data_IF_656655028484
#
_entry.id   IF_656655028484
#
_cell.length_a   1.000
_cell.length_b   1.000
_cell.length_c   1.000
_cell.angle_alpha   90.00
_cell.angle_beta   90.00
_cell.angle_gamma   90.00
#
_symmetry.space_group_name_H-M   'P 1'
#
loop_
_entity.id
_entity.type
_entity.pdbx_description
1 polymer ?
#
# COMPACT_ATOMS: atom_id res chain seq x y z
N UNK A 1 -8.87 6.45 24.76
CA UNK A 1 -9.19 7.25 23.50
C UNK A 1 -9.43 8.83 23.54
N UNK A 2 -8.31 9.76 23.75
CA UNK A 2 -8.24 10.91 24.39
C UNK A 2 -9.24 11.46 23.56
N UNK A 3 -9.31 13.17 24.05
CA UNK A 3 -10.16 14.02 23.39
C UNK A 3 -9.56 14.45 22.05
N UNK A 4 -8.14 14.93 22.40
CA UNK A 4 -7.29 15.34 21.76
C UNK A 4 -7.29 14.33 20.24
N UNK A 5 -7.38 12.97 20.25
CA UNK A 5 -7.63 11.79 19.18
C UNK A 5 -8.46 12.01 18.43
N UNK A 6 -9.51 12.16 19.03
CA UNK A 6 -10.90 12.35 17.89
C UNK A 6 -11.43 13.72 17.52
N UNK A 7 -10.36 14.85 18.28
CA UNK A 7 -10.28 15.90 17.34
C UNK A 7 -9.10 15.85 15.77
N UNK A 8 -8.05 15.40 16.01
CA UNK A 8 -7.56 15.20 15.14
C UNK A 8 -7.97 14.10 14.08
N UNK A 9 -8.94 13.03 14.75
CA UNK A 9 -9.67 12.37 13.44
C UNK A 9 -10.81 13.35 12.75
N UNK A 10 -11.44 13.87 13.56
CA UNK A 10 -12.55 14.55 12.92
C UNK A 10 -12.50 16.17 11.60
N UNK A 11 -10.65 16.02 12.21
CA UNK A 11 -9.97 17.14 11.01
C UNK A 11 -9.40 17.01 9.71
N UNK A 12 -9.16 15.27 9.81
CA UNK A 12 -8.61 14.58 9.03
C UNK A 12 -9.41 14.49 8.21
N UNK A 13 -11.35 13.44 8.56
CA UNK A 13 -12.15 13.83 7.91
C UNK A 13 -12.73 15.43 7.10
N UNK A 14 -12.61 16.02 7.99
CA UNK A 14 -12.88 17.20 7.41
C UNK A 14 -12.14 18.03 6.11
N UNK A 15 -10.50 17.21 6.19
CA UNK A 15 -9.64 17.91 5.02
C UNK A 15 -10.24 16.93 3.85
N UNK A 16 -10.63 15.64 4.11
CA UNK A 16 -11.03 14.45 3.10
C UNK A 16 -11.90 15.55 2.01
N UNK A 17 -12.82 16.00 2.62
CA UNK A 17 -13.31 16.53 1.90
C UNK A 17 -13.10 18.06 1.40
N UNK A 18 -12.03 18.75 1.90
CA UNK A 18 -12.26 20.06 1.40
C UNK A 18 -10.73 19.60 0.30
N UNK A 19 -10.20 18.41 0.37
CA UNK A 19 -9.35 18.10 -0.75
C UNK A 19 -10.73 17.52 -2.30
N UNK A 20 -11.82 17.30 -2.23
CA UNK A 20 -12.88 16.88 -2.94
C UNK A 20 -13.16 18.02 -3.76
N UNK A 21 -12.89 19.07 -4.34
CA UNK A 21 -13.09 19.79 -5.48
C UNK A 21 -12.12 20.45 -6.62
N UNK A 22 -11.93 19.77 -7.72
CA UNK A 22 -13.46 19.54 -8.14
C UNK A 22 -13.18 17.63 -8.77
N UNK A 23 -14.05 16.72 -7.75
CA UNK A 23 -13.63 15.72 -7.74
C UNK A 23 -14.59 15.04 -8.54
N UNK A 24 -15.48 16.24 -9.51
CA UNK A 24 -17.30 16.17 -10.05
C UNK A 24 -17.31 15.48 -11.30
N UNK A 25 -15.65 15.74 -11.81
CA UNK A 25 -15.96 14.98 -13.46
C UNK A 25 -15.00 14.05 -14.11
N UNK A 26 -14.77 12.42 -13.16
CA UNK A 26 -13.95 12.00 -13.09
C UNK A 26 -14.84 10.50 -13.32
N UNK A 27 -14.64 9.80 -14.90
CA UNK A 27 -15.23 8.62 -15.01
C UNK A 27 -15.26 7.88 -14.00
N UNK A 28 -16.17 6.74 -13.59
CA UNK A 28 -15.96 5.77 -12.69
C UNK A 28 -14.73 4.64 -13.18
N UNK A 29 -14.74 3.88 -12.00
CA UNK A 29 -13.50 2.92 -11.88
C UNK A 29 -14.27 2.12 -13.31
N UNK A 30 -13.42 2.12 -14.05
CA UNK A 30 -13.50 0.84 -15.21
C UNK A 30 -13.75 -0.63 -14.50
N UNK A 31 -15.13 -1.17 -14.50
CA UNK A 31 -15.17 -2.47 -14.06
C UNK A 31 -15.66 -2.72 -12.74
N UNK A 32 -15.71 -1.53 -11.72
CA UNK A 32 -16.12 -1.66 -10.60
C UNK A 32 -17.23 -2.32 -9.97
N UNK A 33 -18.81 -2.12 -11.18
CA UNK A 33 -19.88 -2.79 -11.01
C UNK A 33 -19.73 -4.15 -11.21
N UNK A 34 -19.11 -4.87 -10.99
CA UNK A 34 -19.11 -6.36 -10.66
C UNK A 34 -20.40 -7.20 -10.23
N UNK A 35 -21.30 -8.19 -10.94
CA UNK A 35 -22.04 -8.72 -10.46
C UNK A 35 -21.65 -9.79 -9.27
N UNK A 36 -22.79 -9.42 -7.97
CA UNK A 36 -22.74 -10.48 -6.89
C UNK A 36 -22.15 -11.71 -7.37
N UNK A 37 -20.89 -12.11 -6.79
CA UNK A 37 -21.03 -13.68 -6.80
C UNK A 37 -19.92 -13.89 -7.95
N UNK A 38 -19.19 -12.93 -8.85
CA UNK A 38 -18.03 -13.54 -9.34
C UNK A 38 -16.71 -13.76 -9.17
N UNK A 39 -16.28 -14.44 -9.12
CA UNK A 39 -14.46 -14.98 -8.43
C UNK A 39 -13.91 -13.72 -9.39
N UNK A 40 -13.39 -12.89 -8.55
CA UNK A 40 -12.47 -12.12 -9.71
C UNK A 40 -10.81 -12.28 -9.02
N UNK A 41 -9.87 -12.10 -10.35
CA UNK A 41 -8.55 -12.67 -10.37
C UNK A 41 -7.74 -12.33 -9.21
N UNK A 42 -6.85 -13.50 -8.82
CA UNK A 42 -6.20 -13.73 -7.63
C UNK A 42 -4.73 -13.54 -7.90
N UNK A 43 -4.18 -12.86 -7.26
CA UNK A 43 -2.09 -12.31 -6.95
C UNK A 43 -2.20 -12.67 -5.84
N UNK A 44 -0.69 -12.81 -5.85
CA UNK A 44 -0.32 -13.36 -4.81
C UNK A 44 1.56 -12.61 -4.75
N UNK A 45 1.50 -11.52 -3.83
CA UNK A 45 3.13 -10.83 -3.50
C UNK A 45 3.70 -11.77 -2.71
N UNK A 46 4.97 -12.61 -2.72
CA UNK A 46 5.69 -13.80 -2.10
C UNK A 46 6.85 -12.82 -2.15
N UNK A 47 7.28 -12.40 -1.14
CA UNK A 47 8.87 -11.44 -1.03
C UNK A 47 10.04 -12.59 -1.15
N UNK A 48 11.22 -12.63 -1.98
CA UNK A 48 11.85 -13.59 -3.13
C UNK A 48 12.79 -13.96 -2.03
N UNK A 49 13.64 -13.36 -1.06
CA UNK A 49 14.20 -14.01 0.13
C UNK A 49 14.20 -13.05 1.62
N UNK A 50 14.90 -13.86 2.01
CA UNK A 50 14.75 -13.07 3.94
C UNK A 50 13.11 -12.30 4.29
N UNK A 51 13.04 -12.83 5.43
CA UNK A 51 12.09 -11.75 6.16
C UNK A 51 12.69 -10.26 5.72
N UNK A 52 13.66 -9.66 5.56
CA UNK A 52 14.43 -8.26 5.40
C UNK A 52 14.39 -7.90 4.11
N UNK A 53 14.36 -8.67 3.03
CA UNK A 53 13.65 -8.08 1.17
C UNK A 53 12.83 -7.23 0.77
N UNK A 54 13.16 -6.60 0.50
CA UNK A 54 12.34 -5.66 -0.13
C UNK A 54 11.59 -6.23 -1.67
N UNK A 55 12.16 -7.02 -2.00
CA UNK A 55 11.59 -8.03 -3.50
C UNK A 55 10.41 -8.69 -3.20
N UNK A 56 9.72 -8.81 -4.12
CA UNK A 56 8.33 -9.64 -4.30
C UNK A 56 8.34 -10.21 -5.82
N UNK A 57 8.15 -11.68 -6.16
CA UNK A 57 8.11 -12.10 -6.71
C UNK A 57 6.08 -12.24 -6.58
N UNK A 58 5.62 -11.66 -7.67
CA UNK A 58 4.20 -12.10 -8.06
C UNK A 58 3.81 -13.24 -9.25
N UNK A 59 2.83 -13.73 -8.29
CA UNK A 59 2.29 -15.04 -8.63
C UNK A 59 1.06 -15.44 -8.93
N UNK A 60 -0.04 -16.38 -9.96
CA UNK A 60 -1.36 -16.18 -9.45
C UNK A 60 -1.61 -16.98 -8.66
N UNK A 61 -2.68 -17.89 -8.79
CA UNK A 61 -3.59 -18.52 -7.66
C UNK A 61 -2.47 -19.83 -7.42
N UNK A 62 -2.19 -20.27 -8.95
CA UNK A 62 -1.55 -21.61 -9.20
C UNK A 62 -0.21 -21.72 -8.40
N UNK A 63 0.26 -20.24 -8.46
CA UNK A 63 1.87 -20.08 -7.76
C UNK A 63 2.45 -19.68 -8.98
N UNK A 64 2.16 -19.47 -10.60
CA UNK A 64 2.84 -19.43 -11.39
C UNK A 64 3.11 -17.92 -11.19
N UNK A 65 5.15 -17.49 -11.49
CA UNK A 65 5.65 -16.64 -11.47
C UNK A 65 5.43 -15.77 -12.56
N UNK A 66 4.07 -14.15 -12.79
CA UNK A 66 4.04 -13.76 -13.55
C UNK A 66 4.55 -12.72 -13.24
N UNK A 67 5.32 -12.00 -12.48
CA UNK A 67 6.28 -10.68 -12.72
C UNK A 67 6.79 -10.88 -11.01
N UNK A 68 6.92 -9.46 -10.98
CA UNK A 68 7.92 -8.98 -9.81
C UNK A 68 7.90 -7.87 -9.51
N UNK A 69 7.97 -7.23 -8.34
CA UNK A 69 8.39 -6.13 -7.46
C UNK A 69 9.75 -6.24 -6.99
N UNK A 70 10.44 -5.12 -7.45
CA UNK A 70 12.45 -5.02 -7.25
C UNK A 70 12.57 -3.76 -6.48
N UNK A 71 13.20 -3.97 -5.73
CA UNK A 71 13.66 -2.53 -5.47
C UNK A 71 14.80 -1.99 -6.57
N UNK A 72 14.62 -0.41 -7.27
CA UNK A 72 14.82 0.16 -8.09
C UNK A 72 16.98 -0.02 -7.75
N UNK A 73 17.43 -0.13 -8.30
CA UNK A 73 19.16 -0.37 -7.63
C UNK A 73 20.12 1.54 -7.85
N UNK A 74 19.25 1.91 -6.89
CA UNK A 74 20.16 3.07 -6.55
C UNK A 74 21.85 3.19 -6.55
N UNK A 75 22.71 3.52 -7.43
CA UNK A 75 24.01 3.53 -7.05
C UNK A 75 24.25 5.17 -5.70
N UNK A 76 23.11 4.86 -5.09
CA UNK A 76 23.83 5.86 -4.19
C UNK A 76 24.33 5.77 -2.64
N UNK A 77 24.81 6.42 -2.15
CA UNK A 77 26.02 6.99 -0.59
C UNK A 77 24.82 5.64 0.59
N UNK A 78 25.32 5.07 1.30
CA UNK A 78 24.41 4.33 2.00
C UNK A 78 23.60 5.22 3.07
N UNK A 79 23.38 5.98 3.07
CA UNK A 79 23.18 6.92 4.02
C UNK A 79 21.63 7.98 3.41
N UNK A 80 21.81 7.53 1.83
CA UNK A 80 20.65 7.83 0.85
C UNK A 80 19.68 7.11 0.87
N UNK A 81 20.08 5.43 1.32
CA UNK A 81 19.48 3.97 0.83
C UNK A 81 17.65 4.12 1.84
N UNK A 82 17.55 5.06 2.23
CA UNK A 82 15.83 5.39 2.51
C UNK A 82 15.02 5.78 1.95
N UNK A 83 15.71 6.01 0.93
CA UNK A 83 14.50 6.25 -0.55
C UNK A 83 14.64 5.00 -1.50
N UNK A 84 12.82 4.41 -1.43
CA UNK A 84 13.18 2.87 -2.24
C UNK A 84 12.39 3.39 -3.00
N UNK A 85 12.61 3.21 -4.56
CA UNK A 85 12.47 3.05 -5.38
C UNK A 85 11.87 1.81 -5.94
N UNK A 86 10.74 1.25 -6.79
CA UNK A 86 10.70 0.46 -7.06
C UNK A 86 10.55 -0.04 -8.38
N UNK A 87 10.61 -1.38 -9.59
CA UNK A 87 9.98 -1.60 -10.76
C UNK A 87 9.14 -2.56 -10.18
N UNK A 88 7.85 -2.36 -10.71
CA UNK A 88 6.87 -3.52 -11.03
C UNK A 88 6.85 -3.66 -12.48
N UNK A 89 6.36 -4.68 -12.34
CA UNK A 89 6.62 -5.79 -13.88
C UNK A 89 6.80 -6.93 -14.42
N UNK A 90 6.46 -7.42 -15.39
CA UNK A 90 6.50 -8.94 -15.58
C UNK A 90 6.33 -9.27 -17.08
N UNK A 91 6.50 -10.44 -17.53
CA UNK A 91 5.97 -10.77 -19.08
C UNK A 91 4.50 -11.24 -19.03
N UNK A 92 4.31 -11.35 -17.91
CA UNK A 92 2.75 -11.64 -17.90
C UNK A 92 1.59 -10.95 -17.52
N UNK A 93 2.44 -9.97 -16.44
CA UNK A 93 1.02 -8.67 -15.69
C UNK A 93 1.17 -7.67 -16.36
N UNK A 94 1.18 -7.43 -17.55
CA UNK A 94 0.67 -6.71 -18.77
C UNK A 94 1.12 -6.00 -17.99
N UNK A 95 1.42 -4.97 -17.33
CA UNK A 95 1.93 -3.80 -16.82
C UNK A 95 3.55 -3.81 -16.36
N UNK A 96 4.22 -2.16 -16.49
CA UNK A 96 5.19 -2.41 -16.20
C UNK A 96 5.06 -0.27 -15.65
N UNK A 97 5.94 -0.59 -13.97
CA UNK A 97 5.29 1.26 -13.27
C UNK A 97 6.67 1.17 -12.70
N UNK A 98 7.27 2.60 -12.37
CA UNK A 98 8.36 2.75 -11.32
C UNK A 98 7.01 3.64 -10.21
N UNK A 99 7.86 2.83 -9.39
CA UNK A 99 7.10 3.86 -7.86
C UNK A 99 8.12 4.35 -7.29
N UNK A 100 8.13 5.65 -6.62
CA UNK A 100 9.23 6.48 -6.38
C UNK A 100 8.80 6.98 -4.92
N UNK A 101 9.40 6.92 -4.41
CA UNK A 101 9.48 7.65 -2.93
C UNK A 101 9.48 9.14 -2.45
N UNK A 102 8.65 9.82 -2.72
CA UNK A 102 8.60 11.76 -2.95
C UNK A 102 8.98 12.27 -1.47
N UNK A 103 10.02 12.84 -1.59
CA UNK A 103 10.34 13.67 -0.45
C UNK A 103 9.51 15.08 -0.04
N UNK A 104 9.18 15.92 -1.00
CA UNK A 104 8.11 16.71 -0.89
C UNK A 104 6.50 16.02 -0.96
N UNK A 105 5.82 16.19 0.14
CA UNK A 105 4.65 15.85 -0.01
C UNK A 105 3.74 16.62 1.16
N UNK A 106 2.44 16.65 0.08
CA UNK A 106 1.16 17.11 1.01
C UNK A 106 1.00 17.47 2.46
N UNK A 107 0.88 18.34 3.40
CA UNK A 107 0.16 18.36 4.71
C UNK A 107 -0.35 17.06 5.13
N UNK A 108 -0.33 16.81 6.68
CA UNK A 108 -0.76 15.13 6.81
C UNK A 108 -0.43 14.19 6.22
N UNK A 109 0.61 14.18 5.05
CA UNK A 109 1.19 12.93 4.29
C UNK A 109 2.24 12.68 5.17
N UNK A 110 2.20 11.31 5.96
CA UNK A 110 3.97 10.78 6.44
C UNK A 110 4.55 10.22 5.04
N UNK A 111 4.36 9.42 4.11
CA UNK A 111 5.10 8.62 2.85
C UNK A 111 3.98 9.23 1.92
N UNK A 112 4.85 9.99 0.67
CA UNK A 112 4.10 9.87 -0.86
C UNK A 112 5.07 8.69 -1.76
N UNK A 113 4.20 7.70 -2.21
CA UNK A 113 4.82 7.41 -3.39
C UNK A 113 4.28 7.47 -4.57
N UNK A 114 4.45 8.10 -6.13
CA UNK A 114 4.35 8.51 -7.34
C UNK A 114 4.12 6.57 -7.93
N UNK A 115 3.71 6.91 -8.51
CA UNK A 115 3.42 5.35 -9.68
C UNK A 115 3.47 5.93 -10.91
N UNK A 116 4.61 5.47 -11.98
CA UNK A 116 4.96 6.40 -12.98
C UNK A 116 4.22 4.78 -13.83
N UNK A 117 4.06 5.25 -15.29
CA UNK A 117 3.99 4.35 -16.07
C UNK A 117 5.43 3.83 -16.56
N UNK A 118 5.37 3.11 -17.78
CA UNK A 118 6.84 2.55 -18.39
C UNK A 118 7.31 3.40 -19.44
N UNK A 119 6.65 4.73 -20.10
CA UNK A 119 6.52 5.96 -20.58
C UNK A 119 6.81 7.43 -19.67
N UNK A 120 6.78 6.99 -18.39
CA UNK A 120 7.30 8.05 -17.77
C UNK A 120 5.89 9.43 -17.49
N UNK A 121 4.93 8.94 -17.49
CA UNK A 121 3.40 9.06 -17.81
C UNK A 121 2.76 8.95 -16.10
N UNK A 122 2.06 9.92 -15.17
CA UNK A 122 2.05 9.86 -14.20
C UNK A 122 0.76 8.62 -13.79
N UNK A 123 0.84 8.08 -12.74
CA UNK A 123 -0.40 6.87 -13.01
C UNK A 123 -1.16 7.36 -11.85
N UNK A 124 -0.64 6.95 -10.31
CA UNK A 124 -1.22 7.80 -9.30
C UNK A 124 -0.39 8.13 -8.37
N UNK A 125 -0.84 8.71 -7.11
CA UNK A 125 -0.40 9.08 -6.10
C UNK A 125 -0.64 7.54 -4.98
N UNK A 126 0.39 7.20 -4.07
CA UNK A 126 -0.23 6.32 -3.13
C UNK A 126 0.32 6.90 -1.89
N UNK A 127 -0.67 7.68 -0.79
CA UNK A 127 -0.39 8.75 0.14
C UNK A 127 -0.72 7.74 1.01
N UNK A 128 0.68 7.53 2.45
CA UNK A 128 0.26 7.39 3.72
C UNK A 128 0.25 8.50 4.48
N UNK A 129 -1.08 8.31 5.36
CA UNK A 129 -1.39 9.83 6.58
C UNK A 129 -1.41 8.70 7.75
N UNK A 130 -0.66 9.83 8.97
CA UNK A 130 -0.67 9.49 9.96
C UNK A 130 -1.84 9.74 10.89
N UNK A 131 -2.42 8.65 11.19
CA UNK A 131 -3.32 7.38 12.26
C UNK A 131 -2.74 6.55 12.59
N UNK A 132 -2.62 6.07 13.94
CA UNK A 132 -2.40 5.17 14.83
C UNK A 132 -2.79 3.84 13.91
N UNK A 133 -3.78 3.37 12.94
CA UNK A 133 -4.00 2.83 12.07
C UNK A 133 -3.41 2.83 10.84
N UNK A 134 -2.76 3.65 10.58
CA UNK A 134 -2.50 3.88 8.80
C UNK A 134 -2.67 4.13 8.14
N UNK A 135 -3.98 4.95 7.31
CA UNK A 135 -4.77 5.34 6.56
C UNK A 135 -3.88 5.64 4.93
N UNK A 136 -3.97 4.40 4.46
CA UNK A 136 -3.48 4.70 2.79
C UNK A 136 -4.22 5.09 1.89
N UNK A 137 -4.41 5.67 1.41
CA UNK A 137 -5.29 6.42 -0.11
C UNK A 137 -4.29 6.10 -1.62
N UNK A 138 -5.15 5.78 -2.47
CA UNK A 138 -4.79 5.90 -3.56
C UNK A 138 -5.58 6.95 -4.66
N UNK A 139 -4.53 7.87 -4.89
CA UNK A 139 -5.24 9.01 -5.67
C UNK A 139 -4.43 9.05 -7.63
N UNK A 140 -5.12 7.98 -8.15
CA UNK A 140 -5.14 7.80 -9.81
C UNK A 140 -4.79 9.45 -10.57
N UNK A 141 -4.57 9.50 -11.11
CA UNK A 141 -4.73 10.22 -12.40
C UNK A 141 -5.65 10.82 -12.68
N UNK A 142 -6.18 9.37 -13.64
CA UNK A 142 -7.87 9.10 -14.11
C UNK A 142 -8.21 8.01 -13.48
N UNK A 143 -9.91 8.67 -13.24
CA UNK A 143 -10.50 7.80 -12.35
C UNK A 143 -10.60 8.49 -11.03
N UNK A 144 -11.00 7.43 -10.14
CA UNK A 144 -11.62 7.68 -8.51
C UNK A 144 -10.37 7.64 -7.27
N UNK A 145 -10.23 7.94 -6.32
CA UNK A 145 -9.28 8.05 -5.07
C UNK A 145 -10.11 6.52 -4.71
N UNK A 146 -9.75 5.94 -4.33
CA UNK A 146 -9.30 4.64 -3.22
C UNK A 146 -8.30 4.69 -1.92
N UNK A 147 -9.57 3.93 -1.03
CA UNK A 147 -8.65 3.75 0.58
C UNK A 147 -8.52 2.28 0.59
N UNK A 148 -7.39 2.30 1.00
CA UNK A 148 -6.99 0.96 2.09
C UNK A 148 -7.36 0.59 3.35
N UNK A 149 -8.25 -0.09 3.79
CA UNK A 149 -8.83 0.06 5.12
C UNK A 149 -8.42 -1.51 5.54
N UNK A 150 -8.10 -0.87 6.68
CA UNK A 150 -7.39 -2.47 7.92
C UNK A 150 -8.79 -3.04 7.96
N UNK A 151 -8.62 -4.50 8.25
CA UNK A 151 -9.63 -5.48 8.70
C UNK A 151 -8.89 -6.53 9.84
N UNK A 152 -8.50 -5.84 11.03
CA UNK A 152 -7.20 -6.40 11.51
C UNK A 152 -6.10 -6.20 11.60
N UNK A 153 -5.33 -7.57 11.92
CA UNK A 153 -3.87 -7.07 11.91
C UNK A 153 -3.04 -7.57 10.15
N UNK A 154 -4.27 -8.40 9.53
CA UNK A 154 -3.51 -9.12 8.53
C UNK A 154 -4.14 -9.19 7.14
N UNK A 155 -5.86 -9.00 7.40
CA UNK A 155 -6.50 -8.10 6.11
C UNK A 155 -6.88 -7.09 5.88
N UNK A 156 -6.60 -6.79 4.77
CA UNK A 156 -7.45 -5.62 4.47
C UNK A 156 -8.70 -5.62 2.84
N UNK A 157 -9.25 -4.44 3.36
CA UNK A 157 -9.83 -4.53 1.70
C UNK A 157 -9.74 -3.14 1.05
N UNK A 158 -9.43 -2.37 -0.27
CA UNK A 158 -9.28 -1.43 -1.04
C UNK A 158 -10.83 -0.99 -1.45
N UNK A 159 -11.10 -0.11 -1.10
CA UNK A 159 -12.97 0.62 -1.53
C UNK A 159 -12.97 1.55 -2.13
N UNK A 160 -13.64 1.65 -3.35
CA UNK A 160 -14.04 3.31 -3.58
C UNK A 160 -14.40 4.06 -2.59
N UNK A 161 -13.34 5.69 -2.49
CA UNK A 161 -13.95 6.94 -1.40
C UNK A 161 -15.39 6.70 -2.01
N UNK A 162 -16.02 7.17 -3.43
CA UNK A 162 -17.21 7.58 -3.65
C UNK A 162 -18.28 6.69 -3.07
N UNK A 163 -18.07 5.56 -3.76
CA UNK A 163 -18.85 4.54 -4.11
C UNK A 163 -19.26 3.76 -2.61
N UNK A 164 -18.07 3.79 -2.29
CA UNK A 164 -17.90 2.66 -1.24
C UNK A 164 -17.87 1.06 -1.38
N UNK A 165 -17.91 1.14 -2.89
CA UNK A 165 -17.50 -0.34 -3.35
C UNK A 165 -16.35 -0.83 -3.34
N UNK A 166 -16.26 -2.38 -2.96
CA UNK A 166 -14.60 -2.79 -2.58
C UNK A 166 -14.66 -3.43 -3.75
N UNK A 167 -12.98 -3.07 -4.12
CA UNK A 167 -12.30 -3.32 -5.38
C UNK A 167 -11.33 -4.97 -5.21
N UNK A 168 -10.73 -4.51 -4.17
CA UNK A 168 -10.12 -5.70 -3.44
C UNK A 168 -10.06 -5.86 -2.26
N UNK A 169 -9.83 -7.18 -1.76
CA UNK A 169 -9.17 -7.90 -0.50
C UNK A 169 -7.89 -8.61 -0.44
N UNK A 170 -7.73 -8.11 0.55
CA UNK A 170 -5.73 -8.41 0.94
C UNK A 170 -6.05 -9.38 2.11
N UNK A 171 -5.33 -10.56 2.06
CA UNK A 171 -4.61 -11.01 3.01
C UNK A 171 -2.97 -11.15 3.21
N UNK A 172 -2.43 -11.04 4.06
CA UNK A 172 -1.07 -10.89 4.69
C UNK A 172 -0.71 -12.10 5.47
N UNK A 173 -0.11 -12.93 5.18
CA UNK A 173 0.62 -14.14 5.87
C UNK A 173 2.35 -14.18 6.03
N UNK A 174 2.55 -14.37 7.30
CA UNK A 174 3.84 -14.64 7.44
C UNK A 174 4.66 -15.29 8.54
N UNK A 175 3.68 -16.75 8.48
CA UNK A 175 4.25 -17.92 9.07
C UNK A 175 5.70 -18.86 7.98
N UNK A 176 5.30 -18.71 6.91
CA UNK A 176 6.37 -19.22 5.63
C UNK A 176 6.97 -18.16 4.72
N UNK A 177 7.03 -16.89 5.43
CA UNK A 177 7.79 -15.71 4.81
C UNK A 177 6.49 -14.85 4.23
N UNK A 178 7.31 -13.66 3.79
CA UNK A 178 6.08 -12.86 3.73
C UNK A 178 4.99 -12.82 2.12
N UNK A 179 4.07 -12.94 2.11
CA UNK A 179 2.81 -12.98 1.33
C UNK A 179 1.82 -12.63 1.29
N UNK A 180 1.06 -11.66 0.33
CA UNK A 180 0.04 -10.87 0.27
C UNK A 180 -0.60 -11.48 -0.80
N UNK A 181 -1.79 -11.94 -0.71
CA UNK A 181 -2.93 -12.27 -1.50
C UNK A 181 -4.16 -11.50 -1.48
N UNK A 182 -3.97 -11.37 -2.66
CA UNK A 182 -4.88 -9.93 -3.39
C UNK A 182 -6.27 -10.25 -4.29
N UNK A 183 -7.08 -10.62 -3.85
CA UNK A 183 -8.44 -10.73 -4.20
C UNK A 183 -9.49 -9.96 -5.16
N UNK A 184 -8.87 -9.40 -6.33
CA UNK A 184 -9.42 -8.06 -7.53
C UNK A 184 -10.64 -8.76 -7.55
N UNK A 185 -11.87 -7.38 -7.54
CA UNK A 185 -12.73 -7.50 -8.16
C UNK A 185 -13.02 -7.96 -9.51
N UNK A 186 -14.27 -8.33 -10.16
CA UNK A 186 -13.80 -8.73 -11.77
C UNK A 186 -13.64 -7.50 -12.06
N UNK A 187 -12.88 -7.57 -13.71
CA UNK A 187 -12.83 -6.30 -14.62
C UNK A 187 -12.37 -5.43 -14.00
N UNK A 188 -11.14 -5.28 -13.23
CA UNK A 188 -10.64 -4.14 -12.52
C UNK A 188 -8.94 -4.39 -13.27
N UNK A 189 -8.82 -3.54 -14.27
CA UNK A 189 -7.88 -3.02 -15.54
C UNK A 189 -6.76 -3.48 -14.31
N UNK A 190 -5.42 -4.24 -15.57
CA UNK A 190 -3.85 -4.82 -14.71
C UNK A 190 -3.04 -3.19 -14.38
N UNK A 191 -3.66 -1.91 -14.63
CA UNK A 191 -3.44 -0.38 -14.25
C UNK A 191 -3.73 -0.82 -12.56
N UNK A 192 -5.03 -0.88 -12.76
CA UNK A 192 -5.78 -0.41 -11.02
C UNK A 192 -4.93 -1.46 -10.24
N UNK A 193 -4.82 -2.95 -10.70
CA UNK A 193 -3.95 -4.15 -9.87
C UNK A 193 -2.78 -3.70 -9.47
N UNK A 194 -1.91 -3.05 -10.26
CA UNK A 194 -0.55 -2.54 -9.59
C UNK A 194 -0.77 -1.60 -8.96
N UNK A 195 -1.81 -0.41 -8.94
CA UNK A 195 -1.77 0.71 -8.20
C UNK A 195 -1.95 -0.09 -6.54
N UNK A 196 -3.35 -1.04 -6.31
CA UNK A 196 -3.19 -1.79 -5.73
C UNK A 196 -2.16 -2.48 -4.64
N UNK A 197 -1.45 -3.41 -5.50
CA UNK A 197 -0.22 -3.79 -5.26
C UNK A 197 0.80 -2.99 -5.40
N UNK A 198 0.87 -1.35 -5.20
CA UNK A 198 1.37 -0.97 -4.72
C UNK A 198 0.96 0.04 -3.04
N UNK A 199 0.08 -0.04 -2.91
CA UNK A 199 -0.71 0.57 -1.59
C UNK A 199 -0.14 -0.99 -1.12
N UNK A 200 -0.50 -2.55 -0.93
CA UNK A 200 0.08 -3.55 -0.41
C UNK A 200 1.33 -3.77 -0.15
N UNK A 201 2.48 -3.12 -1.04
CA UNK A 201 3.72 -2.78 -0.75
C UNK A 201 3.97 -1.64 0.33
N UNK A 202 3.02 -0.94 -0.01
CA UNK A 202 3.38 0.41 1.16
C UNK A 202 3.00 0.03 2.58
N UNK A 203 2.22 -0.58 2.58
CA UNK A 203 1.36 -1.15 3.91
C UNK A 203 2.12 -2.26 4.36
N UNK A 204 3.07 -2.96 4.45
CA UNK A 204 3.75 -4.02 4.03
C UNK A 204 5.09 -3.14 4.96
N UNK A 205 5.62 -2.36 4.20
CA UNK A 205 6.92 -1.49 4.33
C UNK A 205 6.45 -0.79 5.46
N UNK A 206 5.36 0.08 5.67
CA UNK A 206 4.70 0.32 7.05
C UNK A 206 4.60 -0.04 8.51
N UNK A 207 4.08 -1.47 7.73
CA UNK A 207 3.83 -2.17 9.23
C UNK A 207 5.31 -2.67 9.21
N UNK A 208 6.64 -2.62 8.70
CA UNK A 208 7.93 -2.97 9.42
C UNK A 208 8.69 -1.92 10.35
N UNK A 209 8.59 -0.81 9.77
CA UNK A 209 9.10 0.19 10.36
C UNK A 209 8.38 0.35 11.95
N UNK A 210 7.09 -0.02 12.09
CA UNK A 210 6.25 -0.28 13.34
C UNK A 210 6.90 -1.34 14.20
N UNK A 211 6.97 -2.61 13.70
CA UNK A 211 7.70 -4.11 14.20
C UNK A 211 8.79 -3.42 14.87
N UNK A 212 9.54 -2.52 14.31
CA UNK A 212 10.74 -2.61 14.23
C UNK A 212 11.15 -1.59 15.41
N UNK A 213 10.15 -0.68 15.96
CA UNK A 213 10.12 0.49 16.39
C UNK A 213 9.19 -0.25 18.00
N UNK A 214 8.24 -1.16 18.38
CA UNK A 214 7.94 -1.73 18.67
C UNK A 214 8.77 -2.81 19.60
N UNK A 215 9.58 -3.43 19.28
CA UNK A 215 10.69 -4.39 19.41
C UNK A 215 11.97 -4.01 20.07
N UNK A 216 11.98 -2.63 19.30
CA UNK A 216 13.08 -1.86 20.65
C UNK A 216 12.53 -1.14 21.83
N UNK A 217 10.97 -0.74 21.76
CA UNK A 217 10.48 -0.28 23.02
C UNK A 217 9.82 -1.20 23.39
N UNK A 218 10.05 -2.18 23.56
CA UNK A 218 9.61 -3.95 24.31
C UNK A 218 11.58 -4.52 25.26
N UNK A 219 12.05 -4.45 23.91
CA UNK A 219 13.67 -4.52 25.02
C UNK A 219 14.30 -3.30 25.70
N UNK A 220 13.78 -2.36 25.10
CA UNK A 220 14.26 -1.22 26.00
C UNK A 220 13.29 -1.52 27.51
N UNK A 221 12.12 -1.46 27.69
CA UNK A 221 11.38 -2.18 28.66
C UNK A 221 11.73 -3.06 29.54
N UNK A 222 12.26 -4.29 28.74
CA UNK A 222 12.87 -5.35 29.68
C UNK A 222 14.38 -5.01 30.16
N UNK A 223 15.63 -3.97 29.32
CA UNK A 223 16.32 -3.65 30.10
C UNK A 223 16.15 -2.93 30.94
N UNK A 224 15.42 -1.76 31.18
CA UNK A 224 15.05 -0.95 32.19
C UNK A 224 14.59 -1.42 33.59
N UNK A 225 13.98 -2.59 33.11
CA UNK A 225 13.25 -3.35 34.39
C UNK A 225 14.84 -4.24 34.88
N UNK A 226 15.72 -4.78 34.52
CA UNK A 226 16.37 -5.43 35.00
C UNK A 226 17.74 -5.03 35.44
N UNK A 227 17.93 -3.56 34.84
CA UNK A 227 18.73 -2.48 35.85
C UNK A 227 18.42 -1.66 36.74
N UNK A 228 16.23 -1.79 37.30
CA UNK A 228 16.35 -1.14 38.43
C UNK A 228 16.04 -2.66 39.77
N UNK A 229 16.30 -4.03 39.60
CA UNK A 229 16.14 -4.71 40.59
C UNK A 229 17.76 -5.30 41.01
N UNK A 230 18.86 -4.39 40.75
CA UNK A 230 20.18 -4.20 41.48
C UNK A 230 20.12 -3.15 42.47
#
# INVERSE_FOLDING_TARGET
MNNEERNIERHADGEIRADERPLAQRTPVPGAEGTPGARGKVVVMRRKKSFSSNDFAIEDENGDEMGAIVEAERKAPRFFRAFRDFDIGGPRIGLRARITRKTLKPRGVRTLYAVVGPDGSPLAEVRIRTTFIGKIVIVPTEGKPMELRMKGLRRFEVVSLESKAKIAAGDLRTRKGVRIALEFSPDVSSEWQALIMTAALAFDLTRRIRSAFFSSSVLSRFLTRQFLRD
#
